data_IF_086644156242
#
_entry.id   IF_086644156242
#
_cell.length_a   1.000
_cell.length_b   1.000
_cell.length_c   1.000
_cell.angle_alpha   90.00
_cell.angle_beta   90.00
_cell.angle_gamma   90.00
#
_symmetry.space_group_name_H-M   'P 1'
#
loop_
_entity.id
_entity.type
_entity.pdbx_description
1 polymer ?
#
# COMPACT_ATOMS: atom_id res chain seq x y z
N UNK A 1 -7.75 20.68 -7.21
CA UNK A 1 -6.72 19.95 -7.12
C UNK A 1 -7.07 18.67 -5.77
N UNK A 2 -7.00 17.66 -6.30
CA UNK A 2 -7.83 16.30 -5.06
C UNK A 2 -6.11 15.86 -4.63
N UNK A 3 -6.20 15.65 -3.66
CA UNK A 3 -4.95 14.99 -2.36
C UNK A 3 -5.81 14.03 -1.98
N UNK A 4 -5.28 12.73 -1.63
CA UNK A 4 -5.34 11.50 -0.74
C UNK A 4 -4.78 10.50 -0.98
N UNK A 5 -4.90 9.54 -0.57
CA UNK A 5 -4.28 7.99 0.03
C UNK A 5 -4.61 7.60 -2.14
N UNK A 6 -5.07 8.10 -2.69
CA UNK A 6 -5.53 8.03 -4.15
C UNK A 6 -4.69 8.86 -5.19
N UNK A 7 -3.79 9.43 -4.52
CA UNK A 7 -3.09 10.55 -5.40
C UNK A 7 -3.59 11.95 -5.33
N UNK A 8 -2.98 12.72 -6.55
CA UNK A 8 -3.45 13.80 -7.00
C UNK A 8 -4.02 14.18 -7.93
N UNK A 9 -3.72 12.91 -9.28
CA UNK A 9 -5.13 12.78 -10.28
C UNK A 9 -4.68 13.87 -11.05
N UNK A 10 -3.11 14.22 -11.61
CA UNK A 10 -2.63 15.39 -12.30
C UNK A 10 -1.62 13.97 -13.62
N UNK A 11 -1.88 12.86 -13.39
CA UNK A 11 -1.31 12.32 -14.25
C UNK A 11 0.49 12.19 -14.19
N UNK A 12 0.73 12.77 -13.00
CA UNK A 12 2.49 12.53 -12.18
C UNK A 12 2.40 11.57 -11.38
N UNK A 13 2.83 10.38 -11.75
CA UNK A 13 2.74 9.20 -10.78
C UNK A 13 3.90 9.86 -9.37
N UNK A 14 4.64 10.50 -9.87
CA UNK A 14 6.14 10.85 -9.31
C UNK A 14 5.82 11.23 -7.56
N UNK A 15 4.02 11.93 -7.44
CA UNK A 15 3.91 12.90 -7.02
C UNK A 15 2.68 12.63 -6.04
N UNK A 16 2.28 11.39 -6.36
CA UNK A 16 1.42 10.58 -5.36
C UNK A 16 0.96 10.95 -4.32
N UNK A 17 2.34 10.40 -3.55
CA UNK A 17 2.53 10.97 -1.98
C UNK A 17 2.44 11.75 -2.02
N UNK A 18 2.23 12.88 -2.56
CA UNK A 18 2.12 14.31 -1.86
C UNK A 18 0.81 14.24 -0.62
N UNK A 19 1.69 14.49 0.29
CA UNK A 19 0.82 14.99 1.98
C UNK A 19 -0.45 16.09 1.75
N UNK A 20 -1.19 16.52 3.03
CA UNK A 20 -1.99 17.54 3.17
C UNK A 20 -1.27 18.55 3.17
N UNK A 21 0.07 18.96 3.53
CA UNK A 21 1.31 20.20 3.43
C UNK A 21 1.95 20.21 2.17
N UNK A 22 1.76 19.55 1.12
CA UNK A 22 2.13 20.03 -0.08
C UNK A 22 3.83 19.20 -0.56
N UNK A 23 4.59 18.81 0.56
CA UNK A 23 5.47 17.92 0.21
C UNK A 23 4.95 16.52 -0.03
N UNK A 24 6.57 15.99 -0.72
CA UNK A 24 5.74 14.61 -1.46
C UNK A 24 6.64 13.64 -0.73
N UNK A 25 6.26 12.84 0.40
CA UNK A 25 6.56 11.39 0.68
C UNK A 25 7.71 10.61 -0.32
N UNK A 26 8.22 9.72 0.20
CA UNK A 26 9.04 9.08 -0.36
C UNK A 26 8.94 7.47 0.02
N UNK A 27 8.36 7.42 1.31
CA UNK A 27 8.21 6.11 2.33
C UNK A 27 6.27 5.79 1.77
N UNK A 28 5.81 4.50 1.37
CA UNK A 28 4.79 4.48 1.46
C UNK A 28 3.84 4.41 3.11
N UNK A 29 4.89 4.17 3.95
CA UNK A 29 4.51 4.31 5.69
C UNK A 29 4.12 5.52 6.06
N UNK A 30 5.48 6.55 5.73
CA UNK A 30 5.45 8.07 6.22
C UNK A 30 4.19 8.61 5.09
N UNK A 31 3.79 8.52 4.05
CA UNK A 31 2.32 9.14 3.70
C UNK A 31 1.28 8.76 3.95
N UNK A 32 1.64 7.33 4.04
CA UNK A 32 -0.53 6.85 4.93
C UNK A 32 -0.39 7.87 6.07
N UNK A 33 1.07 7.44 7.23
CA UNK A 33 0.38 8.39 8.44
C UNK A 33 -0.03 10.43 8.15
N UNK A 34 0.23 10.26 6.98
CA UNK A 34 -0.23 11.89 7.15
C UNK A 34 -1.03 12.08 6.74
N UNK A 35 -2.14 11.01 6.29
CA UNK A 35 -3.70 11.02 5.90
C UNK A 35 -4.42 10.40 7.26
N UNK A 36 -3.77 10.30 8.49
CA UNK A 36 -4.46 9.55 9.76
C UNK A 36 -5.42 11.26 9.86
N UNK A 37 -7.04 10.85 9.84
CA UNK A 37 -7.97 11.20 10.41
C UNK A 37 -7.95 12.03 12.01
N UNK A 38 -7.66 10.69 12.84
CA UNK A 38 -7.61 11.29 14.02
C UNK A 38 -6.33 11.28 14.43
N UNK A 39 -5.93 11.51 15.69
CA UNK A 39 -4.82 11.53 16.56
C UNK A 39 -4.21 10.39 17.04
N UNK A 40 -5.39 9.77 17.44
CA UNK A 40 -6.08 8.66 18.71
C UNK A 40 -5.79 7.33 17.90
N UNK A 41 -5.42 7.51 16.05
CA UNK A 41 -5.36 6.48 15.42
C UNK A 41 -3.55 6.06 15.49
N UNK A 42 -2.91 4.57 15.77
CA UNK A 42 -1.67 4.51 15.79
C UNK A 42 -1.23 5.00 14.72
N UNK A 43 0.31 5.42 15.07
CA UNK A 43 1.16 5.45 13.76
C UNK A 43 1.52 3.79 13.29
N UNK A 44 1.56 3.78 11.95
CA UNK A 44 2.01 2.69 11.25
C UNK A 44 3.64 2.04 11.03
N UNK A 45 3.64 1.26 11.74
CA UNK A 45 5.34 0.41 11.49
C UNK A 45 5.67 0.93 10.19
N UNK A 46 7.27 1.29 9.70
CA UNK A 46 7.63 1.40 8.82
C UNK A 46 8.15 0.03 8.35
N UNK A 47 7.75 -0.70 9.29
CA UNK A 47 8.04 -2.44 8.86
C UNK A 47 7.34 -3.21 8.31
N UNK A 48 7.76 -4.08 7.02
CA UNK A 48 6.21 -4.41 6.34
C UNK A 48 5.96 -5.46 7.05
N UNK A 49 4.54 -5.74 7.11
CA UNK A 49 3.98 -7.16 7.85
C UNK A 49 4.39 -7.97 6.61
N UNK A 50 4.84 -9.39 6.91
CA UNK A 50 5.26 -10.10 5.83
C UNK A 50 4.09 -11.43 6.28
N UNK A 51 2.82 -11.50 5.55
CA UNK A 51 2.08 -12.70 5.90
C UNK A 51 2.28 -13.97 5.89
N UNK A 52 3.34 -14.16 4.93
CA UNK A 52 3.91 -15.47 4.15
C UNK A 52 4.66 -16.19 4.97
N UNK A 53 5.52 -15.04 5.70
CA UNK A 53 5.97 -15.61 6.51
C UNK A 53 5.58 -15.98 7.88
N UNK A 54 4.66 -15.30 8.79
CA UNK A 54 4.08 -15.33 9.78
C UNK A 54 2.54 -16.19 9.60
N UNK A 55 1.89 -16.52 8.42
CA UNK A 55 1.64 -17.84 8.15
C UNK A 55 1.79 -18.96 7.39
N UNK A 56 3.22 -19.30 8.12
CA UNK A 56 3.90 -20.23 7.29
C UNK A 56 2.76 -21.45 6.64
N UNK A 57 2.50 -22.03 7.23
CA UNK A 57 1.40 -23.32 7.10
C UNK A 57 0.19 -23.10 5.69
N UNK A 58 0.03 -21.84 5.73
CA UNK A 58 -1.31 -21.24 4.64
C UNK A 58 -0.56 -20.96 3.29
N UNK A 59 0.92 -20.75 2.89
CA UNK A 59 1.66 -20.41 2.40
C UNK A 59 1.60 -20.92 1.31
N UNK A 60 1.38 -22.39 1.04
CA UNK A 60 1.53 -23.78 -0.45
C UNK A 60 -0.31 -23.24 -0.97
N UNK A 61 -1.41 -23.26 -0.03
CA UNK A 61 -2.52 -22.98 -0.10
C UNK A 61 -2.63 -21.66 -1.25
N UNK A 62 -2.42 -20.79 -0.07
CA UNK A 62 -2.55 -19.25 -1.07
C UNK A 62 -1.58 -19.39 -2.28
N UNK A 63 -0.17 -19.65 -2.49
CA UNK A 63 -0.02 -20.27 -3.59
C UNK A 63 -0.39 -20.76 -4.82
N UNK A 64 -1.11 -21.92 -4.21
CA UNK A 64 -1.71 -22.59 -5.21
C UNK A 64 -2.80 -22.06 -5.69
N UNK A 65 -3.75 -21.16 -4.65
CA UNK A 65 -4.83 -20.97 -5.29
C UNK A 65 -4.75 -19.20 -6.38
N UNK A 66 -3.99 -19.02 -5.85
CA UNK A 66 -3.06 -17.38 -6.90
C UNK A 66 -2.75 -18.24 -7.96
N UNK A 67 -2.05 -18.86 -8.04
CA UNK A 67 -1.60 -19.49 -9.46
C UNK A 67 -2.53 -19.34 -10.78
N UNK A 68 -3.59 -19.44 -10.00
CA UNK A 68 -4.53 -19.37 -11.62
C UNK A 68 -4.53 -18.41 -12.38
N UNK A 69 -4.25 -17.13 -11.70
CA UNK A 69 -4.22 -15.73 -12.08
C UNK A 69 -3.27 -15.75 -13.37
N UNK A 70 -2.10 -16.30 -13.41
CA UNK A 70 -0.90 -16.90 -14.30
C UNK A 70 -1.51 -18.00 -15.10
N UNK A 71 -2.41 -18.70 -15.05
CA UNK A 71 -2.68 -19.73 -16.11
C UNK A 71 -3.45 -19.12 -17.49
N UNK A 72 -3.37 -20.45 -18.56
CA UNK A 72 -3.80 -20.11 -20.05
C UNK A 72 -5.16 -19.73 -20.35
N UNK A 73 -5.91 -19.52 -18.81
CA UNK A 73 -7.25 -19.15 -18.69
C UNK A 73 -7.40 -17.47 -18.50
N UNK A 74 -6.05 -16.95 -18.16
CA UNK A 74 -5.77 -15.32 -17.75
C UNK A 74 -4.89 -14.98 -18.58
N UNK A 75 -4.54 -15.58 -19.99
CA UNK A 75 -3.31 -15.10 -21.31
C UNK A 75 -4.60 -14.43 -22.47
#
# INVERSE_FOLDING_TARGET
>A
QVRGLCGTYNWDQRDEFATPMGDVETSVTAFANKYRVSPDCPVLSPVPFEPCSTYAPQRELAAAACAILHSASFQ
#
